data_IF_210339056732
#
_entry.id   IF_210339056732
#
_cell.length_a   1.000
_cell.length_b   1.000
_cell.length_c   1.000
_cell.angle_alpha   90.00
_cell.angle_beta   90.00
_cell.angle_gamma   90.00
#
_symmetry.space_group_name_H-M   'P 1'
#
loop_
_entity.id
_entity.type
_entity.pdbx_description
1 polymer ?
#
# COMPACT_ATOMS: atom_id res chain seq x y z
N UNK A 1 -3.97 13.11 32.61
CA UNK A 1 -3.91 11.90 31.83
C UNK A 1 -2.91 10.96 31.92
N UNK A 2 -2.87 9.85 32.23
CA UNK A 2 -1.86 8.74 32.40
C UNK A 2 -1.57 8.40 30.74
N UNK A 3 -0.36 8.78 30.65
CA UNK A 3 0.26 8.32 29.68
C UNK A 3 0.78 6.89 29.75
N UNK A 4 0.61 5.98 29.18
CA UNK A 4 1.63 4.89 29.20
C UNK A 4 2.59 4.80 28.87
N UNK A 5 3.59 4.09 29.15
CA UNK A 5 4.79 3.84 28.59
C UNK A 5 4.93 2.74 27.47
N UNK A 6 5.45 2.98 26.57
CA UNK A 6 5.77 1.93 25.20
C UNK A 6 5.89 0.45 26.12
N UNK A 7 7.31 1.08 27.02
CA UNK A 7 7.32 -0.51 27.94
C UNK A 7 6.99 -1.60 28.25
N UNK A 8 6.35 -0.67 29.04
CA UNK A 8 4.74 -1.44 29.77
C UNK A 8 4.00 -1.98 29.42
N UNK A 9 3.37 -1.48 28.24
CA UNK A 9 2.74 -2.05 27.26
C UNK A 9 3.45 -3.23 26.53
N UNK A 10 4.70 -3.37 26.26
CA UNK A 10 5.27 -4.43 25.65
C UNK A 10 5.19 -5.43 26.66
N UNK A 11 5.44 -5.20 27.79
CA UNK A 11 5.90 -6.43 29.05
C UNK A 11 4.44 -7.21 29.09
N UNK A 12 3.60 -6.30 29.37
CA UNK A 12 2.41 -6.76 30.00
C UNK A 12 1.69 -7.82 28.39
N UNK A 13 2.19 -7.61 27.28
CA UNK A 13 1.56 -8.61 25.78
C UNK A 13 2.74 -9.58 26.31
N UNK A 14 4.22 -10.01 26.42
CA UNK A 14 4.61 -10.11 26.49
C UNK A 14 4.25 -11.33 27.78
N UNK A 15 4.04 -10.82 29.03
CA UNK A 15 3.96 -12.18 30.00
C UNK A 15 2.91 -12.63 29.52
N UNK A 16 1.92 -12.29 28.60
CA UNK A 16 0.62 -12.96 27.83
C UNK A 16 1.27 -13.98 26.86
N UNK A 17 2.30 -14.22 26.57
CA UNK A 17 2.89 -14.78 25.27
C UNK A 17 2.96 -14.70 24.22
N UNK A 18 2.76 -13.34 24.01
CA UNK A 18 2.75 -12.47 22.38
C UNK A 18 3.87 -12.06 21.85
N UNK A 19 4.38 -12.07 20.88
CA UNK A 19 5.85 -11.89 20.47
C UNK A 19 5.27 -10.84 19.93
N UNK A 20 5.70 -9.48 20.37
CA UNK A 20 5.60 -7.98 19.90
C UNK A 20 7.23 -7.80 19.03
N UNK A 21 6.87 -7.13 17.83
CA UNK A 21 7.58 -6.52 17.00
C UNK A 21 7.90 -4.87 17.58
N UNK A 22 7.46 -4.45 16.96
CA UNK A 22 7.18 -2.76 16.79
C UNK A 22 6.51 -2.62 17.53
N UNK A 23 6.60 -1.63 18.82
CA UNK A 23 4.88 -0.26 19.17
C UNK A 23 5.32 0.74 19.11
N UNK A 24 4.36 1.91 18.70
CA UNK A 24 4.22 3.41 18.87
C UNK A 24 3.29 3.92 18.69
N UNK A 25 2.90 5.46 19.88
CA UNK A 25 2.31 5.96 19.96
C UNK A 25 1.83 6.23 19.08
N UNK A 26 0.54 6.58 18.74
CA UNK A 26 0.44 7.66 17.26
C UNK A 26 -0.37 8.96 17.80
N UNK A 27 0.29 10.08 17.45
CA UNK A 27 0.41 11.61 17.64
C UNK A 27 -0.66 12.39 16.53
N UNK A 28 -1.67 13.51 17.21
CA UNK A 28 -2.35 14.07 16.30
C UNK A 28 -1.27 14.61 15.11
N UNK A 29 -1.36 14.28 13.88
CA UNK A 29 -0.77 15.03 12.60
C UNK A 29 -0.65 16.57 12.86
N UNK A 30 -1.87 16.81 13.23
CA UNK A 30 -1.51 18.65 13.11
C UNK A 30 -0.90 19.35 14.27
N UNK A 31 -1.61 18.86 15.43
CA UNK A 31 -1.32 19.07 16.97
C UNK A 31 0.29 19.10 17.24
N UNK A 32 0.67 17.28 16.83
CA UNK A 32 2.08 16.65 17.22
C UNK A 32 1.98 15.91 18.62
N UNK A 33 0.63 16.39 18.86
CA UNK A 33 0.48 15.88 20.80
C UNK A 33 0.50 14.04 20.52
N UNK A 34 0.75 13.20 21.46
CA UNK A 34 0.48 12.37 21.70
C UNK A 34 -1.16 11.60 21.83
N UNK A 35 -1.65 10.98 21.24
CA UNK A 35 -3.01 10.50 21.32
C UNK A 35 -3.10 9.11 22.45
N UNK A 36 -4.03 8.29 23.29
CA UNK A 36 -4.42 7.69 23.78
C UNK A 36 -4.37 6.54 22.97
N UNK A 37 -3.82 5.88 21.29
CA UNK A 37 -3.75 5.22 20.62
C UNK A 37 -2.34 4.78 20.22
N UNK A 38 -2.42 3.43 20.00
CA UNK A 38 -1.04 3.09 20.30
C UNK A 38 -1.46 1.95 18.91
N UNK A 39 0.12 1.71 18.29
CA UNK A 39 0.25 1.16 16.75
C UNK A 39 1.05 -0.08 17.10
N UNK A 40 0.81 -1.36 17.55
CA UNK A 40 1.85 -2.46 17.96
C UNK A 40 1.36 -3.19 17.06
N UNK A 41 2.82 -4.26 16.59
CA UNK A 41 3.00 -5.17 15.43
C UNK A 41 3.16 -6.38 16.38
N UNK A 42 3.08 -7.35 15.80
CA UNK A 42 2.66 -8.66 16.63
C UNK A 42 2.79 -9.88 15.66
N UNK A 43 3.83 -10.45 15.96
CA UNK A 43 4.05 -11.64 15.33
C UNK A 43 3.74 -12.44 15.54
N UNK A 44 3.24 -12.96 14.03
CA UNK A 44 2.18 -14.41 13.51
C UNK A 44 2.88 -15.50 14.19
N UNK A 45 3.39 -16.09 15.44
CA UNK A 45 3.49 -17.16 15.66
C UNK A 45 2.52 -17.29 17.02
N UNK A 46 2.09 -18.78 17.27
CA UNK A 46 1.03 -19.03 18.14
C UNK A 46 -0.18 -18.83 18.31
N UNK A 47 -0.48 -18.32 19.39
CA UNK A 47 -2.04 -17.90 19.66
C UNK A 47 -2.07 -16.18 19.48
N UNK A 48 -1.72 -15.88 18.27
CA UNK A 48 -1.69 -14.62 17.91
C UNK A 48 -2.98 -13.70 18.38
N UNK A 49 -3.68 -14.55 17.43
CA UNK A 49 -5.24 -14.29 16.76
C UNK A 49 -5.89 -13.79 18.37
N UNK A 50 -5.77 -14.50 19.76
CA UNK A 50 -6.53 -14.22 20.97
C UNK A 50 -6.48 -13.11 21.09
N UNK A 51 -4.97 -12.00 20.43
CA UNK A 51 -4.80 -10.75 21.25
C UNK A 51 -6.44 -9.56 20.81
N UNK A 52 -6.92 -9.96 20.05
CA UNK A 52 -8.18 -9.37 19.87
C UNK A 52 -9.56 -9.66 21.16
N UNK A 53 -8.90 -10.73 21.64
CA UNK A 53 -10.40 -10.97 23.27
C UNK A 53 -9.77 -10.46 23.97
N UNK A 54 -8.52 -9.70 23.90
CA UNK A 54 -7.89 -9.37 25.53
C UNK A 54 -8.30 -7.54 25.71
N UNK A 55 -9.23 -7.76 26.83
CA UNK A 55 -9.83 -6.87 27.33
C UNK A 55 -9.27 -5.95 28.27
N UNK A 56 -8.22 -5.88 28.96
CA UNK A 56 -7.29 -5.85 30.02
C UNK A 56 -5.61 -5.65 29.71
N UNK A 57 -5.39 -4.36 29.85
CA UNK A 57 -3.72 -4.77 29.28
C UNK A 57 -3.46 -3.70 31.10
N UNK A 58 -2.30 -4.34 31.67
CA UNK A 58 -1.89 -3.40 33.21
C UNK A 58 -3.26 -3.28 33.82
N UNK A 59 -3.55 -2.38 34.06
CA UNK A 59 -4.72 -1.37 34.95
C UNK A 59 -6.20 -0.67 34.23
N UNK A 60 -5.64 -1.01 33.02
CA UNK A 60 -6.66 0.08 31.81
C UNK A 60 -7.71 -0.99 31.43
N UNK A 61 -8.65 -0.88 30.81
CA UNK A 61 -9.41 -1.62 30.07
C UNK A 61 -9.04 -0.87 28.73
N UNK A 62 -8.66 -1.52 28.02
CA UNK A 62 -8.61 -1.63 26.36
C UNK A 62 -9.15 -2.25 25.36
N UNK A 63 -9.56 -1.80 24.64
CA UNK A 63 -10.04 -2.42 23.10
C UNK A 63 -9.04 -2.41 22.39
N UNK A 64 -8.72 -3.76 21.48
CA UNK A 64 -7.92 -3.70 20.24
C UNK A 64 -8.50 -4.28 19.37
N UNK A 65 -8.18 -3.52 18.29
CA UNK A 65 -9.02 -3.58 16.85
C UNK A 65 -7.98 -4.09 15.65
N UNK A 66 -8.20 -4.46 15.04
CA UNK A 66 -7.14 -4.84 13.66
C UNK A 66 -7.20 -3.62 13.38
N UNK A 67 -5.95 -3.59 12.66
CA UNK A 67 -5.74 -1.97 12.17
C UNK A 67 -5.77 -2.14 10.56
N UNK A 68 -6.54 -1.16 9.95
CA UNK A 68 -7.27 -0.65 9.33
C UNK A 68 -6.83 0.26 8.11
N UNK A 69 -6.20 -0.20 7.21
CA UNK A 69 -4.78 0.64 6.22
C UNK A 69 -6.25 1.57 5.43
N UNK A 70 -5.66 2.55 5.28
CA UNK A 70 -6.84 3.30 4.40
C UNK A 70 -6.39 3.04 3.13
N UNK A 71 -7.55 2.17 2.26
CA UNK A 71 -7.28 1.72 0.93
C UNK A 71 -7.45 3.09 0.10
N UNK A 72 -6.26 4.38 0.21
CA UNK A 72 -6.31 5.39 -0.90
C UNK A 72 -5.61 4.96 -2.33
N UNK A 73 -5.86 5.04 -3.17
CA UNK A 73 -4.95 4.49 -4.17
C UNK A 73 -3.92 5.90 -4.01
N UNK A 74 -2.06 5.46 -3.51
CA UNK A 74 -1.08 6.37 -3.68
C UNK A 74 -0.85 6.25 -5.12
N UNK A 75 -0.93 7.73 -5.82
CA UNK A 75 -0.38 8.32 -6.77
C UNK A 75 0.76 8.65 -7.08
N UNK A 76 1.52 8.17 -8.38
CA UNK A 76 2.84 8.17 -8.47
C UNK A 76 3.12 9.76 -8.37
N UNK A 77 3.68 10.63 -8.33
CA UNK A 77 4.28 11.68 -9.06
C UNK A 77 5.17 11.91 -10.32
N UNK A 78 6.19 10.64 -10.65
CA UNK A 78 6.74 10.47 -11.30
C UNK A 78 5.98 10.12 -12.49
N UNK A 79 5.23 9.55 -12.53
CA UNK A 79 4.23 8.49 -13.72
C UNK A 79 2.88 8.68 -14.01
N UNK A 80 2.15 9.50 -12.83
CA UNK A 80 0.58 10.04 -12.59
C UNK A 80 0.03 8.60 -12.53
N UNK A 81 0.85 7.05 -12.17
CA UNK A 81 0.47 5.39 -12.01
C UNK A 81 -0.13 5.77 -10.53
N UNK A 82 -1.41 4.93 -10.63
CA UNK A 82 -1.79 4.59 -9.08
C UNK A 82 -0.96 3.30 -8.40
N UNK A 83 -1.13 3.12 -6.81
CA UNK A 83 -0.88 1.83 -6.23
C UNK A 83 0.89 1.75 -5.94
N UNK A 84 1.46 2.82 -5.98
CA UNK A 84 3.27 3.25 -6.14
C UNK A 84 3.54 4.66 -6.03
N UNK A 85 4.88 4.59 -5.12
CA UNK A 85 4.77 6.00 -5.28
C UNK A 85 6.55 6.02 -6.14
N UNK A 86 6.97 7.23 -6.27
CA UNK A 86 7.55 7.97 -7.33
C UNK A 86 8.77 7.43 -6.62
N UNK A 87 9.38 7.19 -5.55
CA UNK A 87 10.52 6.68 -5.07
C UNK A 87 11.39 5.40 -5.93
N UNK A 88 10.50 4.56 -6.26
CA UNK A 88 11.10 3.58 -6.63
C UNK A 88 10.13 3.24 -8.43
N UNK A 89 9.82 4.47 -8.54
CA UNK A 89 9.29 4.40 -10.37
C UNK A 89 10.20 4.78 -11.63
N UNK A 90 10.32 3.37 -12.15
CA UNK A 90 11.23 3.86 -13.45
C UNK A 90 10.58 4.14 -14.80
N UNK A 91 9.57 4.92 -14.77
CA UNK A 91 8.87 4.52 -15.78
C UNK A 91 8.93 6.06 -16.29
N UNK A 92 8.93 6.72 -17.26
CA UNK A 92 8.81 7.94 -17.94
C UNK A 92 8.17 9.18 -16.88
N UNK A 93 8.51 10.49 -16.61
CA UNK A 93 7.95 11.20 -15.90
C UNK A 93 6.55 11.48 -16.97
N UNK A 94 5.37 11.63 -16.00
CA UNK A 94 4.62 12.47 -16.50
C UNK A 94 3.93 13.48 -15.69
N UNK A 95 3.56 14.85 -16.12
CA UNK A 95 3.00 15.45 -15.33
C UNK A 95 1.19 15.33 -15.55
N UNK A 96 1.46 15.40 -13.68
CA UNK A 96 -0.25 14.84 -13.84
C UNK A 96 -1.48 16.08 -13.94
N UNK A 97 -0.46 17.54 -14.23
CA UNK A 97 -1.32 19.20 -14.38
C UNK A 97 -1.74 19.09 -15.72
N UNK A 98 -1.34 18.53 -16.63
CA UNK A 98 -0.82 18.70 -18.25
C UNK A 98 -0.85 17.76 -19.11
N UNK A 99 -0.22 16.29 -18.46
CA UNK A 99 -0.21 14.85 -19.22
C UNK A 99 0.98 14.68 -20.26
N UNK A 100 1.69 15.97 -19.68
CA UNK A 100 3.14 16.14 -20.72
C UNK A 100 4.20 15.20 -20.39
N UNK A 101 5.32 15.02 -21.22
CA UNK A 101 6.42 14.35 -20.86
C UNK A 101 7.71 15.04 -20.45
N UNK A 102 7.06 15.02 -19.00
CA UNK A 102 7.92 16.16 -17.98
C UNK A 102 7.71 15.73 -16.49
N UNK A 103 8.68 16.12 -15.85
CA UNK A 103 8.31 16.23 -13.83
C UNK A 103 7.46 17.71 -13.45
N UNK A 104 6.57 17.43 -12.82
CA UNK A 104 5.29 18.78 -12.27
C UNK A 104 6.36 19.64 -11.79
N UNK A 105 7.70 19.49 -11.30
CA UNK A 105 8.49 20.68 -11.07
C UNK A 105 8.78 21.91 -12.04
N UNK A 106 8.79 21.15 -13.53
CA UNK A 106 9.14 21.63 -14.70
C UNK A 106 7.73 22.17 -15.55
N UNK A 107 6.86 21.98 -14.88
CA UNK A 107 5.52 22.03 -15.83
C UNK A 107 5.16 23.82 -15.74
N UNK A 108 4.89 24.12 -17.20
CA UNK A 108 4.18 25.64 -17.44
C UNK A 108 3.42 26.29 -16.64
N UNK A 109 2.41 25.31 -16.17
CA UNK A 109 1.15 25.19 -15.76
C UNK A 109 1.94 25.74 -13.92
N UNK A 110 1.87 26.77 -13.22
CA UNK A 110 1.87 27.11 -12.34
C UNK A 110 1.08 27.26 -11.12
N UNK A 111 -0.43 27.52 -11.73
CA UNK A 111 -1.32 28.05 -10.94
C UNK A 111 -2.33 26.79 -10.40
N UNK A 112 -2.87 26.86 -9.35
CA UNK A 112 -4.11 26.11 -9.35
C UNK A 112 -5.03 27.30 -9.90
N UNK A 113 -5.31 27.36 -11.33
CA UNK A 113 -6.09 28.12 -12.01
C UNK A 113 -7.47 27.68 -11.24
N UNK A 114 -8.11 28.47 -10.79
CA UNK A 114 -9.13 27.97 -10.41
C UNK A 114 -10.01 27.12 -11.42
N UNK A 115 -10.64 26.44 -11.41
CA UNK A 115 -11.44 25.48 -12.69
C UNK A 115 -12.58 26.54 -13.24
N UNK A 116 -11.95 27.03 -14.22
CA UNK A 116 -12.82 28.37 -14.83
C UNK A 116 -14.20 26.53 -15.57
N UNK A 117 -15.10 26.36 -15.05
CA UNK A 117 -16.42 26.39 -15.43
C UNK A 117 -16.81 27.01 -16.69
N UNK A 118 -15.79 26.46 -17.70
CA UNK A 118 -16.66 26.60 -18.92
C UNK A 118 -17.86 25.58 -19.21
N UNK A 119 -19.02 26.06 -18.67
CA UNK A 119 -20.44 25.53 -18.70
C UNK A 119 -20.63 25.24 -20.66
N UNK A 120 -19.69 23.84 -21.00
CA UNK A 120 -20.78 23.71 -22.16
C UNK A 120 -21.99 23.48 -22.05
N UNK A 121 -22.67 24.54 -22.88
CA UNK A 121 -24.00 24.26 -23.16
C UNK A 121 -23.93 23.16 -24.08
N UNK A 122 -25.01 22.14 -23.12
CA UNK A 122 -24.99 20.54 -23.56
C UNK A 122 -24.90 20.10 -25.63
N UNK A 123 -23.52 19.10 -25.07
CA UNK A 123 -24.13 18.25 -26.61
C UNK A 123 -24.02 16.78 -25.29
N UNK A 124 -24.84 16.32 -26.25
CA UNK A 124 -25.72 14.98 -24.85
C UNK A 124 -24.56 14.00 -25.29
N UNK A 125 -23.57 13.64 -24.56
CA UNK A 125 -22.74 12.43 -24.48
C UNK A 125 -22.79 11.37 -23.71
N UNK A 126 -23.52 10.39 -24.41
CA UNK A 126 -24.05 9.17 -23.85
C UNK A 126 -22.84 8.82 -23.00
N UNK A 127 -22.93 8.75 -22.00
CA UNK A 127 -21.46 7.92 -21.25
C UNK A 127 -21.89 6.26 -20.98
N UNK A 128 -21.43 6.07 -22.53
CA UNK A 128 -21.30 4.73 -23.04
C UNK A 128 -20.28 4.26 -21.71
N UNK A 129 -21.04 3.29 -20.71
CA UNK A 129 -19.86 2.09 -19.57
C UNK A 129 -19.09 1.54 -20.55
N UNK A 130 -17.98 1.90 -20.44
CA UNK A 130 -16.91 1.06 -21.36
C UNK A 130 -16.88 -0.35 -20.29
N UNK A 131 -17.03 -1.17 -21.00
CA UNK A 131 -16.73 -2.31 -20.62
C UNK A 131 -15.31 -2.26 -18.96
N UNK A 132 -16.12 -2.83 -18.02
CA UNK A 132 -15.45 -3.22 -16.73
C UNK A 132 -14.04 -3.95 -17.08
N UNK A 133 -13.00 -2.58 -16.61
CA UNK A 133 -11.87 -3.12 -16.96
C UNK A 133 -11.21 -4.06 -16.12
N UNK A 134 -10.82 -5.62 -17.07
CA UNK A 134 -10.34 -6.49 -16.17
C UNK A 134 -9.66 -6.58 -14.94
N UNK A 135 -9.55 -6.91 -14.22
CA UNK A 135 -8.95 -7.11 -12.87
C UNK A 135 -7.17 -7.03 -13.15
N UNK A 136 -6.80 -5.80 -12.70
CA UNK A 136 -4.86 -5.79 -13.44
C UNK A 136 -4.30 -6.91 -12.05
N UNK A 137 -3.77 -7.84 -12.45
CA UNK A 137 -3.27 -8.95 -12.12
C UNK A 137 -1.65 -8.62 -12.44
N UNK A 138 -0.95 -8.45 -11.40
CA UNK A 138 0.94 -8.15 -11.62
C UNK A 138 1.06 -9.58 -12.15
N UNK A 139 1.67 -8.97 -13.41
CA UNK A 139 2.69 -10.39 -14.16
C UNK A 139 3.14 -10.90 -12.89
N UNK A 140 3.01 -12.56 -12.76
CA UNK A 140 4.20 -13.32 -11.67
C UNK A 140 5.26 -13.29 -12.19
N UNK A 141 6.21 -12.40 -11.50
CA UNK A 141 7.92 -12.60 -11.59
C UNK A 141 7.86 -14.22 -12.02
N UNK A 142 8.94 -14.15 -13.34
CA UNK A 142 9.75 -15.64 -13.71
C UNK A 142 9.89 -16.32 -12.26
N UNK A 143 9.31 -17.71 -12.04
CA UNK A 143 10.25 -18.32 -10.91
C UNK A 143 11.74 -18.91 -11.75
N UNK A 144 12.76 -18.77 -11.20
CA UNK A 144 14.17 -19.41 -11.38
C UNK A 144 13.52 -20.76 -11.44
N UNK A 145 14.20 -21.50 -12.67
CA UNK A 145 14.17 -22.86 -13.25
C UNK A 145 13.02 -23.44 -13.69
N UNK A 146 12.17 -22.90 -14.37
CA UNK A 146 11.40 -23.06 -15.36
C UNK A 146 12.13 -22.86 -16.97
N UNK A 147 12.71 -22.09 -16.98
CA UNK A 147 13.78 -22.07 -18.71
C UNK A 147 14.49 -23.26 -18.67
N UNK A 148 15.09 -23.87 -17.89
CA UNK A 148 15.91 -25.29 -17.87
C UNK A 148 15.33 -26.29 -18.40
N UNK A 149 14.31 -26.18 -17.83
CA UNK A 149 13.17 -27.62 -17.88
C UNK A 149 12.76 -27.59 -19.71
N UNK A 150 12.66 -26.08 -20.01
CA UNK A 150 11.99 -26.06 -21.06
C UNK A 150 13.40 -25.81 -22.31
N UNK A 151 14.32 -26.07 -21.92
CA UNK A 151 15.46 -26.07 -22.72
C UNK A 151 15.80 -27.66 -22.98
N UNK A 152 15.92 -28.30 -21.75
CA UNK A 152 16.36 -29.58 -22.01
C UNK A 152 15.04 -30.59 -22.72
N UNK A 153 13.65 -29.84 -22.55
CA UNK A 153 12.74 -30.74 -23.32
C UNK A 153 13.27 -30.49 -24.98
N UNK A 154 13.41 -29.34 -25.23
CA UNK A 154 13.93 -28.87 -26.59
C UNK A 154 14.86 -29.79 -26.92
N UNK A 155 15.97 -29.79 -26.02
CA UNK A 155 17.09 -30.45 -26.53
C UNK A 155 16.72 -32.45 -26.90
N UNK A 156 16.22 -32.91 -25.85
CA UNK A 156 15.46 -33.93 -26.02
C UNK A 156 14.60 -34.08 -27.76
N UNK A 157 13.81 -33.36 -27.87
CA UNK A 157 12.91 -33.40 -28.92
C UNK A 157 13.60 -33.15 -30.29
N UNK A 158 15.01 -32.24 -30.23
CA UNK A 158 15.73 -32.42 -31.49
C UNK A 158 16.61 -34.22 -31.48
N UNK A 159 16.95 -34.29 -30.43
CA UNK A 159 17.82 -35.60 -30.75
C UNK A 159 16.72 -36.70 -31.00
N UNK A 160 15.36 -36.65 -30.58
CA UNK A 160 14.89 -37.52 -31.28
C UNK A 160 13.97 -37.68 -33.01
N UNK A 161 14.35 -36.30 -33.49
CA UNK A 161 14.18 -36.02 -34.73
C UNK A 161 15.52 -35.98 -35.37
N UNK A 162 16.70 -36.80 -35.03
CA UNK A 162 17.49 -37.18 -35.85
C UNK A 162 17.90 -38.56 -36.10
N UNK A 163 17.11 -39.31 -35.63
CA UNK A 163 17.06 -40.63 -35.84
C UNK A 163 16.08 -41.06 -36.66
#
# INVERSE_FOLDING_TARGET
MNYMEISEIIQSLEEKGYKIGRASQLKNYKEKRPLPLYLIDVHKYGNYANIYNEKQLCYLKVKIVPYKQRKKATICFNCSGYFHSARNCQMRPRCIKCNGQHAIRECRIKENSPILHALIVESKVIWRPGKAAKHYQPSKSPQPGKREKQILKQQQARARKKR
#
